data_IF_446348137017
#
_entry.id   IF_446348137017
#
_cell.length_a   1.000
_cell.length_b   1.000
_cell.length_c   1.000
_cell.angle_alpha   90.00
_cell.angle_beta   90.00
_cell.angle_gamma   90.00
#
_symmetry.space_group_name_H-M   'P 1'
#
loop_
_entity.id
_entity.type
_entity.pdbx_description
1 polymer ?
#
# COMPACT_ATOMS: atom_id res chain seq x y z
N UNK A 1 18.22 -4.90 -9.24
CA UNK A 1 17.47 -3.30 -9.11
C UNK A 1 16.33 -4.17 -8.12
N UNK A 2 16.33 -4.65 -7.00
CA UNK A 2 14.79 -4.94 -6.41
C UNK A 2 13.97 -4.04 -6.86
N UNK A 3 12.89 -4.75 -7.03
CA UNK A 3 11.73 -3.18 -7.06
C UNK A 3 10.89 -3.72 -5.47
N UNK A 4 11.17 -2.40 -5.33
CA UNK A 4 10.91 -2.22 -3.64
C UNK A 4 9.21 -1.43 -4.35
N UNK A 5 8.35 -1.84 -4.48
CA UNK A 5 7.19 -1.30 -5.04
C UNK A 5 6.33 -2.05 -5.22
N UNK A 6 5.05 -2.24 -5.26
CA UNK A 6 4.04 -3.23 -5.71
C UNK A 6 3.06 -2.40 -6.31
N UNK A 7 2.64 -3.24 -8.21
CA UNK A 7 1.81 -2.05 -8.85
C UNK A 7 0.49 -2.72 -8.66
N UNK A 8 -0.57 -2.08 -8.69
CA UNK A 8 -2.16 -1.85 -8.80
C UNK A 8 -2.34 -1.96 -10.20
N UNK A 9 -3.22 -2.77 -10.52
CA UNK A 9 -4.23 -2.93 -11.66
C UNK A 9 -4.95 -1.77 -12.12
N UNK A 10 -5.08 -1.22 -11.05
CA UNK A 10 -5.55 0.25 -11.47
C UNK A 10 -4.43 0.99 -11.64
N UNK A 11 -3.49 0.89 -11.65
CA UNK A 11 -2.22 1.69 -12.68
C UNK A 11 -1.55 3.03 -11.14
N UNK A 12 -1.88 2.50 -9.90
CA UNK A 12 -1.26 2.66 -9.03
C UNK A 12 -0.16 1.95 -8.43
N UNK A 13 0.81 2.84 -8.14
CA UNK A 13 2.21 2.44 -7.72
C UNK A 13 2.26 2.58 -6.16
N UNK A 14 2.74 1.52 -5.45
CA UNK A 14 2.68 1.82 -3.64
C UNK A 14 4.16 1.30 -3.15
N UNK A 15 4.75 2.33 -3.09
CA UNK A 15 6.26 2.36 -2.17
C UNK A 15 6.47 2.13 -1.05
N UNK A 16 6.56 1.15 -0.14
CA UNK A 16 6.86 1.11 1.46
C UNK A 16 8.33 1.70 1.56
N UNK A 17 8.10 2.92 2.24
CA UNK A 17 9.40 3.45 2.86
C UNK A 17 9.54 2.94 3.72
N UNK A 18 11.28 3.17 4.20
CA UNK A 18 11.30 2.26 5.55
C UNK A 18 11.21 2.72 6.66
N UNK A 19 11.03 1.71 7.83
CA UNK A 19 10.75 1.51 9.28
C UNK A 19 11.41 3.17 9.61
N UNK A 20 10.96 4.00 9.82
CA UNK A 20 11.34 5.15 10.92
C UNK A 20 10.37 5.76 11.82
N UNK A 21 10.53 6.59 11.96
CA UNK A 21 9.52 8.06 13.33
C UNK A 21 7.65 7.30 13.38
N UNK A 22 7.32 7.08 12.04
CA UNK A 22 6.24 6.83 11.72
C UNK A 22 5.49 5.48 12.55
N UNK A 23 6.24 4.34 12.50
CA UNK A 23 5.96 3.14 13.45
C UNK A 23 5.06 2.95 14.33
N UNK A 24 5.92 3.74 15.56
CA UNK A 24 5.20 3.98 16.75
C UNK A 24 3.86 4.49 16.92
N UNK A 25 3.79 5.54 15.68
CA UNK A 25 2.16 6.11 15.70
C UNK A 25 1.33 5.14 14.11
N UNK A 26 1.20 3.95 13.99
CA UNK A 26 0.73 3.62 13.04
C UNK A 26 -0.34 2.62 13.94
N UNK A 27 -1.35 2.16 13.94
CA UNK A 27 -2.33 1.30 14.50
C UNK A 27 -2.10 -0.06 14.13
N UNK A 28 -2.22 -1.41 14.67
CA UNK A 28 -1.89 -2.62 14.15
C UNK A 28 -2.46 -2.69 12.84
N UNK A 29 -3.85 -2.39 12.06
CA UNK A 29 -4.39 -2.35 11.27
C UNK A 29 -3.51 -1.65 9.86
N UNK A 30 -3.15 -0.66 10.57
CA UNK A 30 -2.03 0.29 9.54
C UNK A 30 -0.58 -0.87 8.97
N UNK A 31 -0.44 -0.97 10.09
CA UNK A 31 1.00 -1.41 9.78
C UNK A 31 1.12 -2.82 9.52
N UNK A 32 -0.20 -4.18 9.69
CA UNK A 32 -0.14 -5.64 9.04
C UNK A 32 -0.66 -4.80 7.57
N UNK A 33 -0.87 -3.56 7.06
CA UNK A 33 -1.28 -3.16 5.73
C UNK A 33 -0.13 -3.30 4.77
N UNK A 34 0.62 -1.86 5.78
CA UNK A 34 2.21 -1.85 5.59
C UNK A 34 3.28 -3.11 4.96
N UNK A 35 3.32 -4.06 6.21
CA UNK A 35 4.12 -5.01 6.20
C UNK A 35 3.30 -6.12 4.92
N UNK A 36 2.22 -6.06 4.69
CA UNK A 36 1.98 -6.96 3.71
C UNK A 36 2.57 -6.66 2.22
N UNK A 37 1.62 -5.27 2.42
CA UNK A 37 2.50 -4.28 0.99
C UNK A 37 4.07 -4.40 0.69
N UNK A 38 4.84 -4.32 1.90
CA UNK A 38 6.23 -4.43 1.73
C UNK A 38 6.50 -6.14 1.20
N UNK A 39 5.75 -7.07 1.51
CA UNK A 39 6.34 -8.57 1.90
C UNK A 39 5.81 -8.61 0.23
N UNK A 40 4.45 -7.86 -0.33
CA UNK A 40 4.20 -8.62 -1.96
C UNK A 40 5.06 -7.34 -2.74
N UNK A 41 5.63 -6.00 -2.63
CA UNK A 41 6.69 -5.71 -3.18
C UNK A 41 8.08 -6.29 -3.52
N UNK A 42 8.46 -6.99 -2.52
CA UNK A 42 9.58 -7.48 -2.57
C UNK A 42 9.40 -9.42 -3.61
N UNK A 43 7.88 -9.75 -3.43
CA UNK A 43 7.72 -10.73 -3.88
C UNK A 43 6.94 -11.39 -4.94
N UNK A 44 6.18 -9.85 -5.47
CA UNK A 44 5.42 -10.09 -7.09
C UNK A 44 5.36 -8.80 -7.12
N UNK A 45 6.72 -8.40 -8.29
CA UNK A 45 6.28 -6.68 -8.90
C UNK A 45 5.77 -6.99 -9.99
N UNK A 46 4.98 -8.07 -9.97
CA UNK A 46 4.19 -7.98 -11.76
C UNK A 46 2.82 -7.75 -11.53
N UNK A 47 2.75 -6.81 -10.28
CA UNK A 47 1.51 -6.03 -10.14
C UNK A 47 0.23 -6.57 -9.25
N UNK A 48 -0.43 -6.60 -8.22
CA UNK A 48 -1.49 -7.21 -7.69
C UNK A 48 -2.79 -6.27 -7.88
N UNK A 49 -3.86 -7.19 -7.93
CA UNK A 49 -5.17 -6.50 -7.96
C UNK A 49 -6.02 -5.92 -6.95
N UNK A 50 -6.24 -4.35 -6.83
CA UNK A 50 -6.83 -3.64 -5.53
C UNK A 50 -7.41 -4.94 -4.65
N UNK A 51 -8.47 -5.72 -5.50
CA UNK A 51 -9.33 -6.70 -4.83
C UNK A 51 -8.83 -7.78 -4.16
N UNK A 52 -7.50 -8.02 -4.57
CA UNK A 52 -6.38 -8.96 -3.98
C UNK A 52 -6.05 -8.84 -2.59
N UNK A 53 -5.50 -7.62 -3.14
CA UNK A 53 -5.01 -6.92 -1.75
C UNK A 53 -5.56 -6.81 -0.41
N UNK A 54 -6.97 -6.16 -0.91
CA UNK A 54 -8.21 -6.00 0.19
C UNK A 54 -8.71 -7.63 1.26
N UNK A 55 -8.08 -8.40 -0.14
CA UNK A 55 -8.77 -10.03 0.47
C UNK A 55 -7.88 -10.69 1.16
N UNK A 56 -6.52 -10.07 0.68
CA UNK A 56 -5.17 -10.63 1.65
C UNK A 56 -5.37 -9.95 3.15
N UNK A 57 -5.82 -9.07 3.25
CA UNK A 57 -6.12 -7.94 4.58
C UNK A 57 -7.03 -8.63 5.26
N UNK A 58 -8.31 -9.43 4.49
CA UNK A 58 -9.63 -10.01 5.79
C UNK A 58 -10.43 -8.95 5.22
N UNK A 59 -10.34 -7.95 4.44
CA UNK A 59 -10.89 -6.83 4.48
C UNK A 59 -12.18 -7.13 3.45
N UNK A 60 -13.96 -6.50 3.54
CA UNK A 60 -15.08 -7.26 2.97
C UNK A 60 -14.92 -6.28 1.74
N UNK A 61 -14.31 -4.83 1.45
CA UNK A 61 -14.06 -4.20 0.40
C UNK A 61 -13.04 -3.26 0.46
N UNK A 62 -12.47 -2.34 -0.77
CA UNK A 62 -11.47 -2.23 -0.94
C UNK A 62 -11.86 -0.62 0.16
N UNK A 63 -12.48 -0.06 0.36
CA UNK A 63 -12.75 1.59 1.23
C UNK A 63 -11.75 1.50 2.70
N UNK A 64 -11.90 -0.05 3.42
CA UNK A 64 -10.89 0.53 4.72
C UNK A 64 -9.53 0.51 4.43
N UNK A 65 -9.27 -0.72 3.03
CA UNK A 65 -7.54 -0.67 2.48
C UNK A 65 -7.25 0.75 1.91
N UNK A 66 -8.45 1.43 1.57
CA UNK A 66 -7.70 2.69 0.81
C UNK A 66 -7.75 4.10 2.02
N UNK A 67 -8.60 3.77 2.97
CA UNK A 67 -8.35 4.82 3.76
C UNK A 67 -6.93 4.34 4.55
N UNK A 68 -6.82 3.03 4.91
CA UNK A 68 -5.64 2.40 5.93
C UNK A 68 -4.23 2.97 4.55
N UNK A 69 -4.31 2.84 3.26
CA UNK A 69 -2.77 3.33 2.38
C UNK A 69 -2.72 4.76 2.63
N UNK A 70 -3.99 5.68 2.61
CA UNK A 70 -4.45 6.85 2.64
C UNK A 70 -3.65 7.57 3.95
N UNK A 71 -4.11 6.78 4.91
CA UNK A 71 -2.85 7.23 6.25
C UNK A 71 -1.33 7.05 6.46
N UNK A 72 -1.04 5.28 5.76
CA UNK A 72 0.30 5.38 5.53
C UNK A 72 0.65 6.21 4.73
N UNK A 73 0.38 7.07 3.45
CA UNK A 73 0.84 8.12 3.19
C UNK A 73 0.88 8.95 3.28
N UNK A 74 0.18 9.66 4.66
CA UNK A 74 -0.16 10.92 5.28
C UNK A 74 1.50 10.77 6.40
N UNK A 75 1.46 9.57 6.90
CA UNK A 75 2.32 9.20 7.76
C UNK A 75 3.75 9.49 7.39
N UNK A 76 4.35 9.14 6.33
CA UNK A 76 5.47 9.04 5.38
C UNK A 76 5.37 7.56 5.36
N UNK A 77 4.78 6.63 5.67
CA UNK A 77 5.09 5.22 5.43
C UNK A 77 5.52 4.53 3.76
N UNK A 78 4.43 4.88 3.66
CA UNK A 78 4.12 4.50 2.06
C UNK A 78 3.81 5.51 1.20
N UNK A 79 5.02 5.77 0.16
CA UNK A 79 4.60 6.72 -1.36
C UNK A 79 3.52 6.13 -2.22
N UNK A 80 2.76 6.60 -2.61
CA UNK A 80 1.77 5.90 -3.86
C UNK A 80 1.93 7.30 -4.90
N UNK A 81 2.40 6.38 -6.50
CA UNK A 81 2.51 6.85 -7.24
C UNK A 81 1.68 6.81 -8.04
N UNK A 82 0.61 7.81 -8.43
CA UNK A 82 -0.29 7.51 -9.00
C UNK A 82 -1.78 7.09 -8.50
N UNK A 83 -2.64 7.62 -7.76
CA UNK A 83 -3.95 7.86 -7.27
C UNK A 83 -4.87 9.07 -7.78
N UNK A 84 -4.22 9.53 -8.79
CA UNK A 84 -5.21 10.74 -9.37
C UNK A 84 -4.65 10.49 -10.86
N UNK A 85 -6.00 10.20 -11.59
CA UNK A 85 -5.54 10.89 -12.98
C UNK A 85 -6.41 12.62 -12.66
N UNK A 86 -5.75 13.77 -13.16
CA UNK A 86 -6.30 14.93 -13.21
C UNK A 86 -6.91 14.85 -14.60
N UNK A 87 -8.74 14.92 -14.27
CA UNK A 87 -9.80 15.01 -14.82
C UNK A 87 -9.32 15.79 -15.88
N UNK A 88 -9.49 15.22 -17.15
CA UNK A 88 -9.36 16.97 -18.16
C UNK A 88 -10.51 17.80 -17.95
#
# INVERSE_FOLDING_TARGET
>A
MTADSLLLDNGSKLEPLPETEWQDSLTEAQEQTWLLIRGLAQSKPEGISEQKLYRLLGLRSSLPLRSRIKHLTQKGALKVTRWLKPKP
#
